data_IF_571657360073
#
_entry.id   IF_571657360073
#
_cell.length_a   1.000
_cell.length_b   1.000
_cell.length_c   1.000
_cell.angle_alpha   90.00
_cell.angle_beta   90.00
_cell.angle_gamma   90.00
#
_symmetry.space_group_name_H-M   'P 1'
#
loop_
_entity.id
_entity.type
_entity.pdbx_description
1 polymer ?
#
# COMPACT_ATOMS: atom_id res chain seq x y z
N UNK A 1 -18.94 -26.64 27.89
CA UNK A 1 -18.94 -24.67 28.09
C UNK A 1 -17.94 -24.22 26.83
N UNK A 2 -17.99 -24.02 25.44
CA UNK A 2 -16.95 -23.99 25.05
C UNK A 2 -16.30 -22.63 25.00
N UNK A 3 -15.21 -22.33 25.06
CA UNK A 3 -14.88 -21.01 25.18
C UNK A 3 -14.15 -20.28 23.55
N UNK A 4 -15.41 -19.94 23.24
CA UNK A 4 -14.57 -19.10 21.99
C UNK A 4 -14.05 -18.25 22.18
N UNK A 5 -12.92 -18.32 21.44
CA UNK A 5 -11.96 -17.26 21.63
C UNK A 5 -12.86 -15.93 20.91
N UNK A 6 -11.68 -14.83 21.12
CA UNK A 6 -12.26 -13.57 20.23
C UNK A 6 -12.41 -13.52 19.07
N UNK A 7 -11.35 -14.07 18.24
CA UNK A 7 -11.47 -14.20 16.81
C UNK A 7 -13.04 -15.26 16.39
N UNK A 8 -13.38 -16.36 17.23
CA UNK A 8 -14.96 -16.66 16.51
C UNK A 8 -15.70 -15.89 16.74
N UNK A 9 -15.71 -14.95 17.63
CA UNK A 9 -16.76 -13.70 17.61
C UNK A 9 -16.71 -12.38 16.43
N UNK A 10 -15.51 -12.73 16.27
CA UNK A 10 -14.99 -11.34 14.79
C UNK A 10 -14.93 -12.36 13.64
N UNK A 11 -14.83 -13.50 13.33
CA UNK A 11 -13.94 -13.90 12.26
C UNK A 11 -15.19 -13.48 10.38
N UNK A 12 -16.20 -13.55 11.04
CA UNK A 12 -17.00 -13.37 9.72
C UNK A 12 -16.50 -11.55 9.42
N UNK A 13 -16.27 -11.13 10.32
CA UNK A 13 -15.61 -9.09 9.31
C UNK A 13 -14.20 -9.25 9.30
N UNK A 14 -13.48 -10.64 9.13
CA UNK A 14 -12.30 -10.45 8.82
C UNK A 14 -11.98 -11.39 7.82
N UNK A 15 -13.32 -12.34 7.10
CA UNK A 15 -13.48 -13.36 6.03
C UNK A 15 -13.90 -12.90 4.77
N UNK A 16 -13.29 -12.29 3.71
CA UNK A 16 -13.84 -11.97 2.58
C UNK A 16 -15.24 -12.47 1.85
N UNK A 17 -15.57 -11.54 1.78
CA UNK A 17 -17.11 -12.13 1.03
C UNK A 17 -18.19 -12.15 1.91
N UNK A 18 -18.32 -12.05 3.41
CA UNK A 18 -19.24 -12.48 3.99
C UNK A 18 -19.99 -10.71 4.10
N UNK A 19 -20.82 -10.86 4.73
CA UNK A 19 -22.14 -9.57 5.25
C UNK A 19 -20.94 -8.48 6.03
N UNK A 20 -20.64 -9.40 6.90
CA UNK A 20 -20.15 -8.05 8.38
C UNK A 20 -18.68 -7.46 7.20
N UNK A 21 -18.21 -8.59 6.31
CA UNK A 21 -16.33 -8.09 6.20
C UNK A 21 -17.02 -6.54 4.77
N UNK A 22 -18.03 -6.83 4.40
CA UNK A 22 -18.55 -5.54 2.99
C UNK A 22 -18.80 -4.92 4.11
N UNK A 23 -19.80 -4.82 5.39
CA UNK A 23 -20.03 -3.43 6.23
C UNK A 23 -19.08 -2.85 6.92
N UNK A 24 -17.86 -3.89 7.27
CA UNK A 24 -16.74 -2.81 7.61
C UNK A 24 -15.53 -2.52 6.47
N UNK A 25 -15.82 -2.76 5.54
CA UNK A 25 -15.42 -1.92 4.14
C UNK A 25 -15.99 -0.91 4.25
N UNK A 26 -17.33 -0.61 3.96
CA UNK A 26 -17.96 0.56 3.67
C UNK A 26 -17.75 1.68 4.89
N UNK A 27 -17.77 0.98 5.74
CA UNK A 27 -17.70 1.59 7.68
C UNK A 27 -16.40 2.90 7.23
N UNK A 28 -15.21 1.78 6.86
CA UNK A 28 -13.93 2.42 6.37
C UNK A 28 -13.87 3.43 5.18
N UNK A 29 -14.69 3.32 4.60
CA UNK A 29 -15.14 4.04 3.02
C UNK A 29 -15.20 5.81 3.62
N UNK A 30 -16.50 5.33 4.51
CA UNK A 30 -17.21 6.36 4.69
C UNK A 30 -16.52 6.96 6.46
N UNK A 31 -15.57 6.40 6.97
CA UNK A 31 -14.75 6.76 7.33
C UNK A 31 -13.65 8.29 6.46
N UNK A 32 -13.02 7.54 5.74
CA UNK A 32 -11.86 7.95 4.64
C UNK A 32 -13.03 9.39 4.47
N UNK A 33 -14.38 9.46 3.82
CA UNK A 33 -14.91 10.71 3.01
C UNK A 33 -15.48 11.20 4.22
N UNK A 34 -15.20 11.21 5.44
CA UNK A 34 -15.66 11.93 6.70
C UNK A 34 -14.67 12.53 6.81
N UNK A 35 -13.51 12.35 6.58
CA UNK A 35 -11.86 13.09 7.43
C UNK A 35 -11.27 13.56 6.50
N UNK A 36 -11.31 13.20 4.99
CA UNK A 36 -10.63 14.20 4.14
C UNK A 36 -11.78 14.75 3.21
N UNK A 37 -11.19 16.17 2.76
CA UNK A 37 -12.37 16.91 2.47
C UNK A 37 -12.29 17.13 1.02
N UNK A 38 -10.74 16.89 0.32
CA UNK A 38 -11.03 17.47 -0.88
C UNK A 38 -11.22 15.99 -1.30
N UNK A 39 -12.25 15.99 -2.56
CA UNK A 39 -12.74 14.69 -3.24
C UNK A 39 -11.86 13.67 -3.94
N UNK A 40 -10.75 14.77 -4.78
CA UNK A 40 -9.62 14.09 -5.25
C UNK A 40 -8.72 13.10 -4.44
N UNK A 41 -8.67 13.96 -3.53
CA UNK A 41 -7.05 13.47 -2.65
C UNK A 41 -8.21 11.66 -1.95
N UNK A 42 -9.42 11.84 -1.67
CA UNK A 42 -10.33 11.16 -1.06
C UNK A 42 -10.29 9.68 -2.77
N UNK A 43 -10.45 10.20 -3.40
CA UNK A 43 -10.09 9.38 -4.63
C UNK A 43 -8.92 8.35 -5.11
N UNK A 44 -7.76 9.35 -4.40
CA UNK A 44 -6.29 8.45 -4.26
C UNK A 44 -5.98 8.03 -2.87
N UNK A 45 -6.77 7.80 -2.05
CA UNK A 45 -6.65 7.06 -0.48
C UNK A 45 -7.22 5.82 -1.04
N UNK A 46 -8.62 5.49 -1.45
CA UNK A 46 -9.21 4.87 -1.89
C UNK A 46 -8.80 3.66 -1.81
N UNK A 47 -9.27 2.82 -1.27
CA UNK A 47 -8.42 1.18 -1.30
C UNK A 47 -9.40 0.58 -2.54
N UNK A 48 -8.84 -0.21 -3.31
CA UNK A 48 -9.28 -1.15 -4.47
C UNK A 48 -9.95 -2.27 -3.53
N UNK A 49 -8.67 -2.64 -2.90
CA UNK A 49 -9.00 -4.25 -1.92
C UNK A 49 -9.69 -4.09 -0.80
N UNK A 50 -10.39 -5.97 -0.70
CA UNK A 50 -11.12 -5.71 0.41
C UNK A 50 -10.75 -5.67 1.89
N UNK A 51 -11.67 -5.41 2.55
CA UNK A 51 -10.83 -5.36 3.95
C UNK A 51 -10.46 -6.28 4.88
N UNK A 52 -9.52 -5.99 5.31
CA UNK A 52 -8.56 -7.16 5.96
C UNK A 52 -7.97 -7.79 4.92
N UNK A 53 -7.84 -7.72 3.79
CA UNK A 53 -6.54 -8.42 2.68
C UNK A 53 -5.20 -8.31 2.84
N UNK A 54 -4.97 -7.38 4.03
CA UNK A 54 -3.77 -6.53 4.34
C UNK A 54 -4.14 -6.20 6.06
N UNK A 55 -2.82 -6.91 6.42
CA UNK A 55 -3.29 -6.28 8.01
C UNK A 55 -3.59 -4.77 7.97
N UNK A 56 -4.62 -4.45 8.98
CA UNK A 56 -5.03 -2.96 8.85
C UNK A 56 -4.05 -2.45 10.14
N UNK A 57 -3.87 -0.82 9.83
CA UNK A 57 -2.89 -0.12 10.44
C UNK A 57 -4.18 0.32 11.30
N UNK A 58 -4.07 1.07 12.36
CA UNK A 58 -4.56 1.99 13.12
C UNK A 58 -4.16 3.21 13.39
N UNK A 59 -4.51 4.25 13.08
CA UNK A 59 -3.57 5.53 13.22
C UNK A 59 -5.05 6.60 13.21
N UNK A 60 -4.96 7.42 14.22
CA UNK A 60 -5.67 8.40 14.86
C UNK A 60 -5.97 9.44 13.92
N UNK A 61 -5.21 10.15 13.37
CA UNK A 61 -4.85 11.54 12.51
C UNK A 61 -4.33 11.32 11.43
N UNK A 62 -4.19 9.87 10.88
CA UNK A 62 -3.91 9.81 9.68
C UNK A 62 -4.00 10.38 8.31
N UNK A 63 -5.24 10.33 8.25
CA UNK A 63 -5.97 10.97 7.40
C UNK A 63 -6.65 12.26 7.20
N UNK A 64 -6.89 13.14 8.14
CA UNK A 64 -7.25 14.50 8.57
C UNK A 64 -5.88 15.07 8.24
N UNK A 65 -4.33 14.73 8.29
CA UNK A 65 -3.14 15.57 7.50
C UNK A 65 -3.41 16.20 6.78
N UNK A 66 -4.17 15.17 5.33
CA UNK A 66 -4.40 15.70 4.20
C UNK A 66 -5.48 16.89 4.07
N UNK A 67 -5.45 17.07 4.98
CA UNK A 67 -6.58 18.46 5.33
C UNK A 67 -5.63 20.38 4.90
N UNK A 68 -4.15 19.62 5.55
CA UNK A 68 -3.59 20.68 5.73
C UNK A 68 -2.55 21.19 4.36
N UNK A 69 -2.86 22.23 4.68
CA UNK A 69 -2.25 23.40 3.23
C UNK A 69 -0.59 22.81 2.76
N UNK A 70 -0.04 22.17 3.82
CA UNK A 70 1.61 21.90 3.40
C UNK A 70 1.94 20.11 3.26
N UNK A 71 0.48 19.53 2.48
CA UNK A 71 0.63 18.18 3.28
C UNK A 71 0.18 18.09 1.41
N UNK A 72 0.56 17.50 1.22
CA UNK A 72 0.18 16.31 -0.86
C UNK A 72 0.59 15.11 -0.96
N UNK A 73 -0.45 14.47 -1.13
CA UNK A 73 -0.67 13.21 -1.62
C UNK A 73 0.06 12.95 -3.22
N UNK A 74 0.70 12.35 -3.63
CA UNK A 74 1.37 12.13 -4.77
C UNK A 74 1.35 10.60 -4.54
N UNK A 75 0.70 9.97 -6.02
CA UNK A 75 0.74 8.56 -5.98
C UNK A 75 1.56 8.20 -7.43
N UNK A 76 2.31 9.03 -7.61
CA UNK A 76 3.26 8.79 -8.97
C UNK A 76 4.24 7.61 -8.68
N UNK A 77 4.50 6.78 -9.14
CA UNK A 77 5.85 5.84 -9.11
C UNK A 77 6.83 6.80 -8.89
N UNK A 78 7.91 6.35 -8.32
CA UNK A 78 9.35 7.03 -8.15
C UNK A 78 10.13 5.98 -9.34
N UNK A 79 10.97 7.14 -10.45
CA UNK A 79 11.70 6.74 -11.23
C UNK A 79 13.26 6.57 -10.98
N UNK A 80 13.56 7.94 -10.16
CA UNK A 80 14.59 8.07 -9.91
C UNK A 80 14.89 9.18 -8.73
N UNK A 81 16.09 9.46 -7.94
CA UNK A 81 16.10 10.76 -6.84
C UNK A 81 17.84 10.69 -7.22
N UNK A 82 17.69 12.00 -7.28
CA UNK A 82 18.60 12.98 -7.63
C UNK A 82 19.08 13.60 -6.79
N UNK A 83 20.28 14.37 -6.65
CA UNK A 83 21.39 15.05 -5.90
C UNK A 83 20.09 15.92 -4.46
N UNK A 84 19.19 16.57 -5.07
CA UNK A 84 17.89 17.60 -4.39
C UNK A 84 16.84 16.95 -4.47
N UNK A 85 16.38 15.81 -5.66
CA UNK A 85 14.89 15.88 -5.95
C UNK A 85 14.25 14.81 -5.98
N UNK A 86 13.03 13.82 -6.02
CA UNK A 86 12.60 12.92 -6.65
C UNK A 86 11.92 13.39 -8.07
N UNK A 87 12.10 11.81 -9.41
CA UNK A 87 11.64 12.59 -10.11
C UNK A 87 10.70 11.12 -10.32
N UNK A 88 9.06 11.20 -10.62
CA UNK A 88 8.16 10.39 -10.45
C UNK A 88 7.49 10.39 -11.89
N UNK A 89 6.78 9.53 -12.27
CA UNK A 89 5.69 8.88 -13.63
C UNK A 89 4.34 8.59 -12.92
N UNK A 90 3.36 9.07 -13.65
CA UNK A 90 1.96 8.58 -13.19
C UNK A 90 2.00 7.25 -13.61
N UNK A 91 1.35 6.20 -12.71
CA UNK A 91 1.08 4.50 -13.09
C UNK A 91 0.52 4.18 -13.60
N UNK A 92 -0.15 5.19 -14.79
CA UNK A 92 -0.77 4.57 -16.46
C UNK A 92 0.59 4.42 -17.38
N UNK A 93 1.35 5.61 -16.35
CA UNK A 93 2.92 5.87 -17.77
C UNK A 93 3.67 4.63 -17.37
N UNK A 94 3.72 4.47 -16.30
CA UNK A 94 5.05 2.56 -15.81
C UNK A 94 4.35 1.61 -16.54
N UNK A 95 5.87 1.30 -17.22
CA UNK A 95 5.65 0.18 -18.50
C UNK A 95 6.11 -1.39 -17.79
N UNK A 96 5.77 -2.08 -18.11
CA UNK A 96 5.75 -3.81 -17.84
C UNK A 96 7.24 -3.76 -16.94
N UNK A 97 8.26 -3.37 -17.37
CA UNK A 97 9.51 -3.85 -16.86
C UNK A 97 9.43 -2.47 -15.20
N UNK A 98 8.78 -1.51 -15.14
CA UNK A 98 8.34 -0.72 -14.35
C UNK A 98 7.91 -1.70 -13.24
N UNK A 99 6.67 -1.91 -14.03
CA UNK A 99 5.73 -3.14 -12.76
C UNK A 99 5.92 -4.49 -12.26
N UNK A 100 7.26 -4.42 -13.25
CA UNK A 100 7.51 -6.00 -12.93
C UNK A 100 8.61 -5.66 -11.39
N UNK A 101 9.05 -4.68 -11.31
CA UNK A 101 9.91 -4.54 -9.66
C UNK A 101 9.30 -4.19 -8.37
N UNK A 102 7.53 -4.19 -8.77
CA UNK A 102 6.68 -3.61 -7.79
C UNK A 102 6.37 -4.55 -7.10
N UNK A 103 6.01 -5.03 -5.46
CA UNK A 103 5.37 -5.77 -4.80
C UNK A 103 4.08 -5.86 -5.10
N UNK A 104 3.74 -7.15 -5.40
CA UNK A 104 2.11 -7.99 -6.00
C UNK A 104 0.86 -6.91 -5.27
N UNK A 105 0.15 -6.36 -6.22
CA UNK A 105 -1.23 -6.06 -5.90
C UNK A 105 -0.56 -4.71 -5.40
N UNK A 106 0.18 -3.35 -5.48
CA UNK A 106 0.29 -2.06 -4.37
C UNK A 106 -0.48 -1.61 -5.81
N UNK A 107 -0.40 -1.17 -7.29
CA UNK A 107 -0.91 -0.58 -8.41
C UNK A 107 -2.04 -1.43 -9.13
N UNK A 108 -3.45 -1.07 -8.78
CA UNK A 108 -3.96 -1.49 -9.69
C UNK A 108 -4.09 -0.45 -10.58
N UNK A 109 -4.38 -0.45 -11.79
CA UNK A 109 -4.20 0.67 -13.39
C UNK A 109 -5.77 1.56 -12.78
N UNK A 110 -5.36 2.40 -12.26
CA UNK A 110 -6.16 3.60 -12.22
C UNK A 110 -6.10 4.91 -13.22
N UNK A 111 -7.13 5.11 -13.77
CA UNK A 111 -7.21 5.79 -14.86
C UNK A 111 -5.74 6.11 -16.21
N UNK A 112 -6.51 5.53 -17.50
CA UNK A 112 -5.65 5.89 -18.47
C UNK A 112 -5.20 7.22 -19.22
N UNK A 113 -5.61 8.32 -18.62
CA UNK A 113 -5.85 9.40 -19.05
C UNK A 113 -5.24 10.44 -18.23
N UNK A 114 -3.89 10.85 -18.45
CA UNK A 114 -3.13 11.85 -18.50
C UNK A 114 -2.04 12.24 -18.74
N UNK A 115 -0.89 12.75 -18.15
CA UNK A 115 0.78 13.43 -19.30
C UNK A 115 1.42 12.14 -18.64
N UNK A 116 2.27 11.59 -19.43
CA UNK A 116 3.03 10.68 -19.36
C UNK A 116 4.41 11.12 -19.33
N UNK A 117 4.98 12.72 -18.76
CA UNK A 117 6.06 12.75 -18.79
C UNK A 117 6.51 12.76 -17.38
N UNK A 118 8.03 12.94 -16.90
CA UNK A 118 8.64 12.88 -15.87
C UNK A 118 7.73 14.54 -15.59
N UNK A 119 7.73 14.28 -13.66
CA UNK A 119 7.48 15.27 -12.75
C UNK A 119 8.75 15.05 -11.77
N UNK A 120 9.41 16.12 -11.49
CA UNK A 120 10.41 16.62 -10.82
C UNK A 120 9.94 17.24 -10.02
N UNK A 121 10.02 16.78 -8.40
CA UNK A 121 10.02 17.87 -7.14
C UNK A 121 10.92 17.96 -6.08
N UNK A 122 11.40 19.00 -5.98
CA UNK A 122 12.63 18.86 -5.00
C UNK A 122 12.09 18.40 -3.39
N UNK A 123 13.58 18.03 -2.96
CA UNK A 123 13.31 17.66 -1.46
C UNK A 123 14.23 18.23 -0.44
N UNK A 124 14.25 18.59 0.24
CA UNK A 124 15.73 18.68 1.43
C UNK A 124 15.81 17.71 2.30
N UNK A 125 14.86 16.83 2.71
CA UNK A 125 14.76 15.36 3.52
C UNK A 125 13.89 14.21 2.59
N UNK A 126 14.41 12.97 2.55
CA UNK A 126 13.91 12.03 2.00
C UNK A 126 13.64 10.63 3.74
N UNK A 127 12.63 10.52 3.67
CA UNK A 127 12.07 9.28 4.61
C UNK A 127 11.91 8.36 3.79
N UNK A 128 12.55 6.87 4.41
CA UNK A 128 12.15 5.84 3.88
C UNK A 128 11.32 4.86 4.36
N UNK A 129 9.95 5.20 3.80
CA UNK A 129 8.35 4.00 4.65
C UNK A 129 8.47 2.95 3.87
N UNK A 130 9.37 1.77 3.11
CA UNK A 130 9.07 1.11 2.14
C UNK A 130 8.75 -0.30 2.99
N UNK A 131 8.40 -0.39 4.09
CA UNK A 131 8.24 -1.81 4.75
C UNK A 131 9.67 -2.51 4.83
N UNK A 132 9.18 -3.73 4.62
CA UNK A 132 10.42 -4.78 4.86
C UNK A 132 9.90 -6.07 4.40
N UNK A 133 11.28 -6.96 3.74
CA UNK A 133 11.01 -8.54 3.26
C UNK A 133 10.43 -9.26 4.14
N UNK A 134 9.20 -9.89 4.08
CA UNK A 134 8.30 -10.87 5.30
C UNK A 134 8.74 -12.10 4.64
N UNK A 135 10.00 -12.33 3.49
CA UNK A 135 9.56 -14.19 3.24
C UNK A 135 11.41 -14.46 4.13
N UNK A 136 12.19 -13.26 4.40
CA UNK A 136 13.87 -13.51 4.68
C UNK A 136 13.79 -12.92 6.41
N UNK A 137 12.74 -12.91 7.34
CA UNK A 137 13.03 -12.25 8.57
C UNK A 137 14.11 -13.06 9.75
N UNK A 138 14.99 -12.14 9.26
CA UNK A 138 16.39 -12.94 9.60
C UNK A 138 17.66 -12.26 9.02
N UNK A 139 17.32 -12.06 7.58
CA UNK A 139 18.51 -11.82 6.79
C UNK A 139 18.80 -12.66 5.47
N UNK A 140 19.26 -12.90 4.84
CA UNK A 140 19.93 -13.31 3.40
C UNK A 140 21.01 -14.39 4.12
N UNK A 141 20.23 -15.94 4.94
CA UNK A 141 21.32 -16.73 4.97
C UNK A 141 21.61 -17.46 3.89
N UNK A 142 22.44 -18.24 3.35
CA UNK A 142 22.88 -19.30 2.50
C UNK A 142 22.65 -20.28 2.79
N UNK A 143 21.68 -20.97 3.00
CA UNK A 143 21.24 -22.34 3.62
C UNK A 143 21.53 -23.22 2.47
N UNK A 144 22.27 -24.65 3.19
CA UNK A 144 22.82 -25.47 2.53
C UNK A 144 22.14 -26.51 2.63
N UNK A 145 21.09 -27.45 2.14
CA UNK A 145 20.62 -28.73 2.33
C UNK A 145 22.02 -29.75 2.41
N UNK A 146 21.78 -31.18 3.14
CA UNK A 146 22.55 -32.26 3.24
C UNK A 146 23.27 -32.56 1.85
N UNK A 147 22.84 -32.74 0.88
CA UNK A 147 23.02 -32.32 -0.84
C UNK A 147 24.31 -31.41 -1.23
N UNK A 148 24.62 -30.50 -0.48
CA UNK A 148 24.90 -28.90 -1.27
C UNK A 148 23.80 -28.60 -1.83
N UNK A 149 22.70 -28.31 -1.75
CA UNK A 149 21.85 -27.81 -2.66
C UNK A 149 21.23 -26.50 -2.19
N UNK A 150 21.57 -25.09 -2.46
CA UNK A 150 20.98 -24.09 -1.88
C UNK A 150 19.80 -23.58 -1.87
N UNK A 151 19.10 -23.71 -0.81
CA UNK A 151 17.75 -23.54 -0.80
C UNK A 151 17.11 -22.66 -1.29
N UNK A 152 17.71 -21.29 -1.65
CA UNK A 152 17.24 -20.35 -2.39
C UNK A 152 17.01 -21.12 -4.08
N UNK A 153 17.63 -22.05 -4.42
CA UNK A 153 17.60 -22.43 -6.39
C UNK A 153 16.49 -23.87 -5.82
N UNK A 154 15.90 -24.42 -4.91
CA UNK A 154 14.79 -25.70 -5.01
C UNK A 154 13.41 -24.68 -5.10
#
# INVERSE_FOLDING_TARGET
MLIRTQFDRTRDMWMTGTKKNREMHNACISFLEREVKDPTVREKLRSTSEFGCKRVLFMDDWYSLFNNSNVELITEGPVRITSGAIVSKPPHALDQTDRALDPVGAYLEKAKDGPTEEVLRDIDVLIWGTGFDMNDSGGHFNIFGENGALLSQT
#
